data_IF_228118905786
#
_entry.id   IF_228118905786
#
_cell.length_a   1.000
_cell.length_b   1.000
_cell.length_c   1.000
_cell.angle_alpha   90.00
_cell.angle_beta   90.00
_cell.angle_gamma   90.00
#
_symmetry.space_group_name_H-M   'P 1'
#
loop_
_entity.id
_entity.type
_entity.pdbx_description
1 polymer ?
#
# COMPACT_ATOMS: atom_id res chain seq x y z
N UNK A 1 18.82 -14.97 -13.78
CA UNK A 1 19.10 -13.46 -13.62
C UNK A 1 18.19 -12.98 -12.31
N UNK A 2 18.13 -11.77 -11.79
CA UNK A 2 17.10 -11.11 -10.67
C UNK A 2 16.16 -10.90 -11.74
N UNK A 3 16.07 -10.35 -12.32
CA UNK A 3 15.08 -10.24 -14.08
C UNK A 3 14.20 -10.80 -14.07
N UNK A 4 14.74 -12.23 -14.09
CA UNK A 4 14.01 -13.45 -15.07
C UNK A 4 13.03 -14.06 -13.37
N UNK A 5 13.47 -14.32 -12.24
CA UNK A 5 13.50 -14.67 -11.28
C UNK A 5 11.60 -13.33 -10.44
N UNK A 6 11.79 -12.51 -11.66
CA UNK A 6 10.80 -11.35 -11.17
C UNK A 6 9.62 -11.55 -11.71
N UNK A 7 9.90 -12.32 -13.03
CA UNK A 7 9.18 -12.42 -13.91
C UNK A 7 7.96 -13.15 -13.91
N UNK A 8 8.49 -14.40 -13.21
CA UNK A 8 7.97 -15.66 -13.44
C UNK A 8 7.13 -15.59 -11.73
N UNK A 9 6.74 -15.06 -10.86
CA UNK A 9 5.92 -14.01 -9.59
C UNK A 9 4.33 -14.44 -10.03
N UNK A 10 3.46 -15.00 -9.44
CA UNK A 10 2.27 -14.75 -9.43
C UNK A 10 1.60 -13.04 -8.92
N UNK A 11 0.23 -12.97 -8.55
CA UNK A 11 -0.24 -12.04 -7.56
C UNK A 11 -0.33 -12.59 -6.12
N UNK A 12 0.57 -12.04 -5.27
CA UNK A 12 -0.05 -12.54 -4.18
C UNK A 12 -1.62 -12.66 -3.39
N UNK A 13 -2.29 -13.60 -2.70
CA UNK A 13 -3.76 -13.61 -2.66
C UNK A 13 -4.11 -12.26 -1.86
N UNK A 14 -3.21 -11.94 -0.89
CA UNK A 14 -3.55 -10.96 -0.07
C UNK A 14 -3.37 -9.36 -1.05
N UNK A 15 -2.94 -9.21 -2.30
CA UNK A 15 -2.38 -7.82 -2.50
C UNK A 15 -3.50 -7.39 -2.97
N UNK A 16 -3.84 -6.06 -3.40
CA UNK A 16 -4.35 -4.84 -4.15
C UNK A 16 -4.57 -5.79 -5.04
N UNK A 17 -4.19 -6.47 -5.96
CA UNK A 17 -4.17 -6.38 -7.99
C UNK A 17 -5.24 -7.94 -7.45
N UNK A 18 -5.05 -8.70 -6.69
CA UNK A 18 -5.77 -9.94 -5.97
C UNK A 18 -7.28 -9.66 -5.60
N UNK A 19 -7.64 -8.48 -5.41
CA UNK A 19 -9.52 -8.71 -5.45
C UNK A 19 -10.03 -8.57 -6.79
N UNK A 20 -8.88 -7.92 -7.42
CA UNK A 20 -10.00 -8.28 -9.13
C UNK A 20 -9.73 -9.54 -9.50
N UNK A 21 -8.97 -10.27 -8.60
CA UNK A 21 -8.75 -11.75 -9.43
C UNK A 21 -9.50 -12.81 -8.45
N UNK A 22 -9.74 -12.27 -7.64
CA UNK A 22 -11.15 -12.77 -6.59
C UNK A 22 -12.59 -12.06 -6.98
N UNK A 23 -12.73 -11.21 -7.50
CA UNK A 23 -14.16 -11.04 -8.02
C UNK A 23 -14.17 -11.43 -9.29
N UNK A 24 -13.09 -11.42 -10.39
CA UNK A 24 -12.90 -12.48 -11.63
C UNK A 24 -13.45 -13.83 -10.97
N UNK A 25 -12.44 -14.43 -10.01
CA UNK A 25 -13.81 -15.94 -10.29
C UNK A 25 -15.11 -16.24 -9.36
N UNK A 26 -15.78 -15.10 -9.09
CA UNK A 26 -17.52 -15.50 -8.88
C UNK A 26 -17.93 -15.37 -9.91
N UNK A 27 -17.36 -15.01 -11.38
CA UNK A 27 -17.30 -14.90 -12.64
C UNK A 27 -17.28 -16.43 -13.27
N UNK A 28 -16.67 -17.47 -12.79
CA UNK A 28 -16.02 -18.65 -13.73
C UNK A 28 -14.78 -18.87 -14.45
N UNK A 29 -13.97 -16.93 -13.66
CA UNK A 29 -12.65 -17.43 -14.56
C UNK A 29 -11.34 -18.98 -13.87
N UNK A 30 -10.59 -19.14 -14.51
CA UNK A 30 -10.06 -20.57 -14.31
C UNK A 30 -8.89 -20.16 -13.42
N UNK A 31 -8.79 -19.17 -12.93
CA UNK A 31 -6.98 -18.92 -12.06
C UNK A 31 -7.14 -19.85 -10.91
N UNK A 32 -5.93 -19.86 -10.22
CA UNK A 32 -5.58 -21.11 -8.92
C UNK A 32 -4.98 -20.24 -8.18
N UNK A 33 -5.05 -20.63 -7.07
CA UNK A 33 -4.08 -20.20 -5.67
C UNK A 33 -3.39 -21.27 -5.42
N UNK A 34 -2.09 -21.11 -5.45
CA UNK A 34 -1.53 -22.18 -5.51
C UNK A 34 0.37 -21.36 -4.75
N UNK A 35 0.81 -22.53 -3.71
CA UNK A 35 1.79 -21.89 -2.85
C UNK A 35 3.11 -21.88 -4.05
N UNK A 36 3.29 -20.45 -4.14
CA UNK A 36 4.20 -20.30 -4.91
C UNK A 36 5.43 -19.54 -5.01
N UNK A 37 6.28 -19.76 -4.87
CA UNK A 37 7.36 -18.64 -4.63
C UNK A 37 7.46 -18.74 -2.95
N UNK A 38 7.21 -19.58 -1.72
CA UNK A 38 6.74 -19.60 -0.73
C UNK A 38 5.95 -18.53 0.06
N UNK A 39 4.63 -17.96 -1.42
CA UNK A 39 3.67 -17.61 -0.11
C UNK A 39 2.27 -17.99 -1.50
N UNK A 40 1.31 -17.63 -0.60
CA UNK A 40 -0.09 -18.25 -1.44
C UNK A 40 -0.46 -17.19 -2.74
N UNK A 41 -0.29 -17.31 -3.95
CA UNK A 41 -0.06 -16.79 -5.03
C UNK A 41 -1.38 -16.99 -6.21
N UNK A 42 -2.38 -16.37 -6.42
CA UNK A 42 -2.62 -16.76 -7.88
C UNK A 42 -2.20 -16.52 -9.05
N UNK A 43 -2.09 -17.93 -10.32
CA UNK A 43 -1.54 -18.31 -11.18
C UNK A 43 -3.01 -18.24 -12.11
N UNK A 44 -2.56 -17.53 -13.23
CA UNK A 44 -3.44 -18.15 -14.34
C UNK A 44 -3.81 -17.44 -15.47
N UNK A 45 -5.13 -17.22 -16.41
CA UNK A 45 -5.12 -16.37 -17.41
C UNK A 45 -4.69 -14.54 -16.63
N UNK A 46 -4.50 -13.75 -17.31
CA UNK A 46 -4.50 -12.37 -17.14
C UNK A 46 -3.94 -11.83 -15.77
N UNK A 47 -3.75 -13.07 -14.76
CA UNK A 47 -2.30 -12.74 -13.74
C UNK A 47 -1.12 -11.74 -13.99
N UNK A 48 -0.31 -12.12 -15.36
CA UNK A 48 0.53 -11.04 -15.47
C UNK A 48 -0.05 -9.52 -15.60
N UNK A 49 -0.81 -8.98 -16.08
CA UNK A 49 -1.52 -8.49 -16.60
C UNK A 49 -2.07 -7.46 -15.51
N UNK A 50 -2.41 -8.12 -14.26
CA UNK A 50 -2.74 -7.45 -13.10
C UNK A 50 -1.05 -7.04 -12.57
N UNK A 51 -0.44 -8.16 -12.47
CA UNK A 51 1.02 -7.99 -12.19
C UNK A 51 1.97 -6.65 -12.22
N UNK A 52 1.56 -6.53 -13.94
CA UNK A 52 2.03 -5.31 -14.80
C UNK A 52 1.46 -4.00 -14.32
N UNK A 53 0.09 -3.99 -14.05
CA UNK A 53 -0.41 -3.09 -13.39
C UNK A 53 -0.18 -2.51 -12.09
N UNK A 54 0.01 -3.65 -11.30
CA UNK A 54 0.48 -3.07 -9.80
C UNK A 54 1.71 -2.87 -10.31
N UNK A 55 2.79 -2.99 -10.67
CA UNK A 55 4.32 -2.55 -11.08
C UNK A 55 4.18 -1.21 -11.42
N UNK A 56 3.25 -0.95 -12.61
CA UNK A 56 3.07 0.12 -13.25
C UNK A 56 2.53 1.13 -12.16
N UNK A 57 1.69 0.88 -10.94
CA UNK A 57 1.25 1.50 -9.89
C UNK A 57 2.27 2.06 -9.00
N UNK A 58 3.07 1.35 -8.58
CA UNK A 58 3.94 1.08 -8.11
C UNK A 58 5.51 2.18 -8.50
N UNK A 59 5.70 2.19 -9.86
CA UNK A 59 6.27 3.14 -10.46
C UNK A 59 5.59 4.67 -10.13
N UNK A 60 3.90 4.58 -10.60
CA UNK A 60 3.73 5.88 -10.69
C UNK A 60 3.63 7.06 -9.26
N UNK A 61 3.39 5.84 -8.72
CA UNK A 61 3.54 6.44 -6.93
C UNK A 61 5.13 7.14 -6.32
N UNK A 62 6.08 6.21 -6.91
CA UNK A 62 7.38 6.66 -7.10
C UNK A 62 7.46 7.97 -7.53
N UNK A 63 6.65 8.22 -9.25
CA UNK A 63 6.99 9.27 -9.84
C UNK A 63 6.34 10.30 -9.43
N UNK A 64 5.16 10.26 -8.86
CA UNK A 64 4.32 11.21 -7.57
C UNK A 64 5.38 11.55 -6.02
N UNK A 65 6.09 10.47 -5.50
CA UNK A 65 6.98 10.88 -4.87
C UNK A 65 8.21 11.97 -4.80
N UNK A 66 8.67 10.83 -5.88
CA UNK A 66 9.67 12.13 -6.96
C UNK A 66 9.40 13.75 -7.33
N UNK A 67 8.55 13.38 -7.59
CA UNK A 67 8.06 14.59 -8.45
C UNK A 67 7.43 15.67 -7.09
N UNK A 68 7.02 14.97 -6.06
CA UNK A 68 6.58 16.13 -4.98
C UNK A 68 7.98 16.64 -4.23
N UNK A 69 9.15 15.71 -4.32
CA UNK A 69 9.88 15.66 -3.97
C UNK A 69 11.39 16.89 -4.45
N UNK A 70 10.91 17.29 -5.68
CA UNK A 70 11.55 18.29 -7.44
C UNK A 70 10.69 19.59 -6.93
N UNK A 71 10.01 19.65 -6.66
CA UNK A 71 8.83 20.37 -6.09
C UNK A 71 9.60 21.23 -5.06
N UNK A 72 9.84 20.47 -3.65
CA UNK A 72 10.02 20.87 -2.46
C UNK A 72 11.55 20.96 -2.54
N UNK A 73 12.63 20.46 -2.94
CA UNK A 73 13.95 20.91 -3.11
C UNK A 73 14.43 21.94 -2.84
N UNK A 74 13.81 23.05 -2.91
CA UNK A 74 14.40 24.54 -2.99
C UNK A 74 14.04 25.11 -1.54
N UNK A 75 13.17 24.42 -0.68
CA UNK A 75 13.02 24.52 1.12
C UNK A 75 13.22 23.86 1.78
N UNK A 76 13.65 24.24 2.80
CA UNK A 76 14.20 23.55 4.02
C UNK A 76 12.66 22.92 4.62
N UNK A 77 13.22 21.27 4.00
CA UNK A 77 11.99 20.41 4.85
C UNK A 77 12.49 20.32 6.57
N UNK A 78 10.86 20.50 6.84
CA UNK A 78 11.06 19.96 8.64
C UNK A 78 11.11 18.64 8.95
N UNK A 79 12.32 18.52 10.01
CA UNK A 79 12.45 16.68 10.45
C UNK A 79 11.25 15.92 9.85
N UNK A 80 10.03 16.41 10.65
CA UNK A 80 8.56 16.02 10.55
C UNK A 80 8.38 15.47 9.29
N UNK A 81 8.41 16.36 8.21
CA UNK A 81 7.93 16.37 7.14
C UNK A 81 8.73 15.10 6.26
N UNK A 82 9.91 15.01 6.75
CA UNK A 82 11.19 13.71 6.29
C UNK A 82 10.12 12.44 6.93
N UNK A 83 9.26 12.23 7.84
CA UNK A 83 9.30 11.28 9.05
C UNK A 83 7.88 11.64 8.04
N UNK A 84 6.87 11.80 7.76
CA UNK A 84 5.72 11.87 7.44
C UNK A 84 5.83 11.08 5.66
N UNK A 85 6.89 11.95 5.04
CA UNK A 85 7.17 11.49 3.48
C UNK A 85 7.68 9.80 3.97
N UNK A 86 8.64 9.42 4.55
CA UNK A 86 8.68 7.82 5.19
C UNK A 86 7.68 7.17 4.96
N UNK A 87 6.80 7.44 5.90
CA UNK A 87 6.00 6.64 5.98
C UNK A 87 4.59 6.61 4.94
N UNK A 88 4.69 7.61 4.57
CA UNK A 88 3.57 7.49 2.78
C UNK A 88 4.74 6.69 1.81
N UNK A 89 5.65 6.84 1.50
CA UNK A 89 6.42 6.08 0.75
C UNK A 89 6.40 4.86 0.84
N UNK A 90 6.53 4.27 1.91
CA UNK A 90 6.50 3.02 2.36
C UNK A 90 4.90 2.41 2.03
N UNK A 91 4.01 3.45 2.54
CA UNK A 91 2.52 2.89 2.79
C UNK A 91 1.92 2.86 1.01
N UNK A 92 2.74 3.79 -0.17
CA UNK A 92 1.96 3.42 -1.27
C UNK A 92 2.70 2.01 -1.72
N UNK A 93 4.52 2.04 -1.57
CA UNK A 93 4.92 1.06 -2.02
C UNK A 93 4.59 0.12 -1.89
N UNK A 94 3.95 -0.42 -0.32
CA UNK A 94 3.12 -2.02 0.17
C UNK A 94 1.95 -1.80 -0.60
N UNK A 95 0.98 -0.80 -0.61
CA UNK A 95 -0.06 -1.04 -1.42
C UNK A 95 -0.35 -1.28 -2.93
N UNK A 96 0.73 -0.40 -3.78
CA UNK A 96 0.66 -0.91 -4.71
C UNK A 96 1.32 -2.00 -5.19
N UNK A 97 2.36 -2.91 -3.97
CA UNK A 97 3.01 -4.03 -4.63
C UNK A 97 1.75 -5.05 -5.05
N UNK A 98 2.45 -5.99 -6.08
CA UNK A 98 1.57 -7.10 -5.96
C UNK A 98 1.71 -8.55 -4.90
N UNK A 99 2.80 -8.38 -4.03
CA UNK A 99 2.93 -8.68 -2.76
C UNK A 99 2.74 -7.55 -1.77
N UNK A 100 1.60 -8.34 -0.76
CA UNK A 100 1.08 -7.97 0.40
C UNK A 100 1.05 -8.89 1.35
N UNK A 101 1.89 -8.72 2.02
CA UNK A 101 2.27 -10.26 3.30
C UNK A 101 1.71 -9.51 4.61
N UNK A 102 0.42 -9.76 5.31
CA UNK A 102 0.75 -9.47 6.89
C UNK A 102 1.68 -8.58 7.55
N UNK A 103 3.25 -9.25 8.13
CA UNK A 103 4.03 -8.39 8.25
C UNK A 103 4.22 -7.12 7.73
N UNK A 104 4.11 -6.66 6.47
CA UNK A 104 4.59 -5.51 6.07
C UNK A 104 3.25 -4.16 6.55
N UNK A 105 2.56 -4.48 7.71
CA UNK A 105 2.05 -3.46 8.59
C UNK A 105 2.54 -3.28 9.67
N UNK A 106 3.66 -4.46 10.18
CA UNK A 106 4.00 -3.76 11.23
C UNK A 106 5.12 -2.55 11.48
N UNK A 107 5.75 -2.62 9.43
CA UNK A 107 6.52 -1.65 9.25
C UNK A 107 5.68 -0.20 9.10
N UNK A 108 4.85 -0.29 8.50
CA UNK A 108 3.86 1.05 8.63
C UNK A 108 3.08 1.19 10.66
N UNK A 109 3.06 0.42 10.97
CA UNK A 109 2.52 0.84 12.25
C UNK A 109 3.75 1.48 13.00
N UNK A 110 5.34 0.86 12.53
CA UNK A 110 6.40 1.61 13.49
C UNK A 110 6.55 2.76 13.07
N UNK A 111 6.50 2.59 11.25
CA UNK A 111 6.82 4.30 11.13
C UNK A 111 5.34 5.23 11.24
N UNK A 112 4.10 4.38 11.41
CA UNK A 112 3.67 5.59 12.51
C UNK A 112 3.61 5.90 13.57
N UNK A 113 4.04 5.02 14.09
CA UNK A 113 4.24 5.80 15.65
C UNK A 113 5.16 6.60 15.65
N UNK A 114 6.30 6.68 15.14
CA UNK A 114 7.70 7.81 14.36
C UNK A 114 6.78 8.85 14.21
N UNK A 115 5.44 8.90 13.48
CA UNK A 115 5.35 10.28 13.15
C UNK A 115 4.27 10.75 14.10
N UNK A 116 3.87 9.52 15.39
CA UNK A 116 3.19 9.99 16.45
C UNK A 116 4.02 10.27 17.46
N UNK A 117 5.29 10.67 16.81
CA UNK A 117 6.64 11.48 18.01
C UNK A 117 7.03 13.06 17.25
N UNK A 118 6.51 13.30 16.40
CA UNK A 118 6.58 14.11 15.80
C UNK A 118 5.52 15.30 15.93
N UNK A 119 4.85 16.43 17.24
CA UNK A 119 4.04 17.43 17.27
C UNK A 119 3.50 17.98 16.30
N UNK A 120 4.46 18.07 15.11
CA UNK A 120 3.95 19.03 13.74
C UNK A 120 3.53 18.34 12.76
N UNK A 121 3.40 16.27 12.92
CA UNK A 121 3.09 15.71 11.99
C UNK A 121 0.94 15.87 12.11
N UNK A 122 0.59 15.50 10.45
CA UNK A 122 -0.87 15.59 10.95
C UNK A 122 -0.92 14.08 10.17
N UNK A 123 -0.59 12.96 10.33
CA UNK A 123 0.00 11.78 9.58
C UNK A 123 -1.24 11.03 10.38
N UNK A 124 -2.03 11.32 11.97
CA UNK A 124 -2.63 10.54 12.68
C UNK A 124 -3.80 10.24 11.89
N UNK A 125 -4.93 10.38 11.28
CA UNK A 125 -5.99 10.05 10.56
C UNK A 125 -5.39 8.73 9.61
N UNK A 126 -4.65 8.84 8.64
CA UNK A 126 -3.98 7.66 8.14
C UNK A 126 -3.43 6.49 8.67
N UNK A 127 -2.74 6.99 9.81
CA UNK A 127 -2.24 5.88 11.10
C UNK A 127 -3.34 5.32 11.03
N UNK A 128 -4.16 5.45 11.80
CA UNK A 128 -5.10 5.29 12.29
C UNK A 128 -5.84 4.25 11.32
N UNK A 129 -6.20 4.48 10.00
CA UNK A 129 -6.58 3.71 9.23
C UNK A 129 -5.78 2.64 8.62
N UNK A 130 -4.18 2.28 8.44
CA UNK A 130 -3.69 1.47 8.97
C UNK A 130 -3.27 0.54 10.22
N UNK A 131 -3.82 0.85 11.53
CA UNK A 131 -3.84 0.52 12.34
C UNK A 131 -5.46 -0.56 12.45
N UNK A 132 -6.48 0.26 11.83
CA UNK A 132 -7.36 -0.78 11.39
C UNK A 132 -7.29 -1.68 10.46
N UNK A 133 -6.81 -1.30 9.37
CA UNK A 133 -6.20 -2.82 8.53
C UNK A 133 -4.91 -3.83 9.35
N UNK A 134 -4.76 -3.34 9.99
CA UNK A 134 -3.87 -4.32 11.03
C UNK A 134 -4.81 -4.92 11.57
N UNK A 135 -5.61 -4.50 12.08
CA UNK A 135 -6.92 -5.34 13.26
C UNK A 135 -7.53 -6.71 11.71
N UNK A 136 -8.03 -5.78 11.04
CA UNK A 136 -8.78 -6.79 9.70
C UNK A 136 -7.18 -7.95 9.57
N UNK A 137 -6.31 -7.25 9.35
CA UNK A 137 -4.98 -8.53 8.77
C UNK A 137 -5.13 -9.56 9.94
N UNK A 138 -5.45 -8.96 11.18
CA UNK A 138 -5.33 -9.99 12.09
C UNK A 138 -6.81 -11.27 12.09
N UNK A 139 -7.41 -11.03 11.70
CA UNK A 139 -8.73 -11.99 11.42
C UNK A 139 -8.44 -12.39 9.75
N UNK A 140 -8.04 -11.35 8.98
CA UNK A 140 -7.79 -12.04 7.56
C UNK A 140 -6.87 -13.72 7.91
N UNK A 141 -5.10 -13.22 8.99
CA UNK A 141 -4.49 -14.06 8.83
C UNK A 141 -3.72 -14.28 10.42
N UNK A 142 -3.95 -15.07 11.30
CA UNK A 142 -3.88 -16.60 10.45
C UNK A 142 -5.75 -17.10 10.83
N UNK A 143 -6.68 -16.31 11.44
CA UNK A 143 -7.48 -16.55 11.61
C UNK A 143 -8.87 -17.34 10.46
N UNK A 144 -8.90 -16.66 9.28
CA UNK A 144 -9.99 -16.79 8.23
C UNK A 144 -9.09 -17.01 7.00
N UNK A 145 -7.99 -17.36 6.64
CA UNK A 145 -7.02 -17.34 5.76
C UNK A 145 -7.20 -18.37 4.54
N UNK A 146 -7.98 -19.09 5.43
CA UNK A 146 -8.72 -20.32 4.39
C UNK A 146 -9.77 -19.95 3.69
N UNK A 147 -10.82 -18.87 3.96
CA UNK A 147 -11.84 -17.92 3.23
C UNK A 147 -11.27 -17.14 2.11
N UNK A 148 -10.17 -16.68 2.41
CA UNK A 148 -9.42 -15.41 1.32
C UNK A 148 -8.86 -16.49 0.10
N UNK A 149 -7.99 -17.45 0.26
CA UNK A 149 -7.58 -18.92 -0.61
C UNK A 149 -8.94 -19.13 -1.26
N UNK A 150 -10.09 -19.94 -0.59
CA UNK A 150 -11.69 -19.80 -1.59
C UNK A 150 -11.76 -19.07 -2.02
N UNK A 151 -11.66 -17.90 -2.08
CA UNK A 151 -12.31 -16.40 -2.47
C UNK A 151 -13.86 -16.76 -2.20
N UNK A 152 -14.28 -16.70 -0.59
CA UNK A 152 -15.73 -16.97 -0.48
C UNK A 152 -16.01 -15.68 -0.12
N UNK A 153 -17.71 -15.22 0.29
CA UNK A 153 -17.90 -13.90 0.22
C UNK A 153 -17.11 -13.14 1.59
N UNK A 154 -16.74 -13.90 3.04
CA UNK A 154 -16.30 -13.46 3.88
C UNK A 154 -14.45 -13.49 3.30
N UNK A 155 -13.91 -14.12 2.66
CA UNK A 155 -12.26 -13.89 2.25
C UNK A 155 -12.70 -12.57 1.41
N UNK A 156 -13.56 -12.16 0.69
CA UNK A 156 -13.96 -10.96 -0.42
C UNK A 156 -13.50 -9.92 0.79
N UNK A 157 -14.77 -10.03 1.87
CA UNK A 157 -15.05 -8.83 2.24
C UNK A 157 -13.83 -8.45 3.27
N UNK A 158 -13.12 -9.27 4.04
CA UNK A 158 -11.88 -9.09 4.46
C UNK A 158 -11.10 -8.53 3.32
N UNK A 159 -10.80 -8.99 2.53
CA UNK A 159 -10.21 -8.57 1.53
C UNK A 159 -10.08 -6.88 1.05
N UNK A 160 -11.66 -6.67 1.01
CA UNK A 160 -12.27 -5.63 0.24
C UNK A 160 -11.88 -4.68 1.38
N UNK A 161 -12.19 -5.00 2.87
CA UNK A 161 -11.98 -3.93 3.77
C UNK A 161 -11.04 -3.51 4.14
N UNK A 162 -9.57 -4.91 4.08
CA UNK A 162 -8.34 -4.32 4.86
C UNK A 162 -7.73 -3.34 3.56
N UNK A 163 -8.14 -3.84 1.80
CA UNK A 163 -7.28 -3.18 0.78
C UNK A 163 -7.85 -1.83 1.16
N UNK A 164 -9.60 -1.65 1.28
CA UNK A 164 -10.10 -0.54 0.70
C UNK A 164 -9.95 0.60 2.21
N UNK A 165 -9.01 0.41 3.34
CA UNK A 165 -8.64 1.04 4.31
C UNK A 165 -7.02 1.28 4.12
N UNK A 166 -6.57 0.41 3.48
CA UNK A 166 -5.06 0.99 3.08
C UNK A 166 -4.94 1.53 2.14
N UNK A 167 -6.24 1.33 0.92
CA UNK A 167 -5.95 2.39 -0.15
C UNK A 167 -6.61 4.17 0.65
N UNK A 168 -7.37 4.31 1.50
CA UNK A 168 -7.47 5.34 2.18
C UNK A 168 -6.87 6.16 2.88
N UNK A 169 -5.95 4.73 3.25
CA UNK A 169 -4.87 5.83 4.58
C UNK A 169 -3.60 6.28 3.09
N UNK A 170 -3.28 5.86 2.29
CA UNK A 170 -2.79 6.09 0.99
C UNK A 170 -2.86 7.30 0.43
N UNK A 171 -4.52 7.68 0.15
CA UNK A 171 -5.06 9.23 -0.17
C UNK A 171 -4.68 9.91 0.91
N UNK A 172 -5.03 9.66 2.03
CA UNK A 172 -4.65 10.55 3.59
C UNK A 172 -3.72 10.71 3.71
N UNK A 173 -2.82 9.74 3.70
CA UNK A 173 -1.43 10.51 3.91
C UNK A 173 -0.48 11.23 2.74
N UNK A 174 -0.54 11.55 1.68
CA UNK A 174 -0.73 11.83 0.41
C UNK A 174 -0.98 13.26 0.44
N UNK A 175 -2.62 12.93 0.54
CA UNK A 175 -3.31 14.39 0.66
C UNK A 175 -2.62 15.38 2.08
N UNK A 176 -2.39 14.45 3.06
CA UNK A 176 -1.71 15.67 4.08
C UNK A 176 0.21 15.78 3.90
N UNK A 177 0.96 15.15 3.48
CA UNK A 177 2.37 15.35 2.79
C UNK A 177 2.25 16.48 1.14
N UNK A 178 1.28 16.37 0.90
CA UNK A 178 0.59 17.73 -0.53
C UNK A 178 0.82 19.27 0.26
N UNK A 179 -0.33 18.70 1.45
CA UNK A 179 -0.82 20.33 1.68
C UNK A 179 0.57 20.63 3.13
N UNK A 180 0.68 19.75 3.47
CA UNK A 180 2.29 19.88 4.60
C UNK A 180 3.30 21.09 3.47
N UNK A 181 3.36 21.14 2.68
CA UNK A 181 4.28 21.40 1.58
C UNK A 181 4.19 22.23 0.95
N UNK A 182 2.76 22.49 0.57
CA UNK A 182 2.40 23.56 -0.59
C UNK A 182 1.89 24.61 -0.04
N UNK A 183 2.21 25.47 1.29
CA UNK A 183 2.13 26.24 2.19
C UNK A 183 3.27 27.24 2.16
N UNK A 184 3.98 27.42 1.44
CA UNK A 184 4.99 28.48 1.82
C UNK A 184 4.99 29.29 0.60
N UNK A 185 4.22 30.52 0.73
CA UNK A 185 4.78 32.08 0.10
C UNK A 185 5.94 32.16 0.49
N UNK A 186 7.01 32.56 -0.36
CA UNK A 186 7.96 33.39 0.21
C UNK A 186 7.63 34.61 1.17
N UNK A 187 7.43 34.98 2.07
CA UNK A 187 7.28 35.89 2.69
C UNK A 187 8.24 37.05 2.27
N UNK A 188 7.61 38.03 1.80
CA UNK A 188 8.67 39.52 1.47
C UNK A 188 9.56 39.91 2.19
N UNK A 189 11.10 39.68 2.03
CA UNK A 189 11.96 40.49 2.61
C UNK A 189 10.98 41.71 4.21
N UNK A 190 11.34 41.31 5.05
CA UNK A 190 10.94 41.87 6.26
C UNK A 190 12.04 43.45 6.17
N UNK A 191 11.37 45.05 5.97
CA UNK A 191 12.51 45.75 6.21
C UNK A 191 13.08 46.01 7.15
#
# INVERSE_FOLDING_TARGET
SFLAAQGGRGTEVESLGALVLHAARLFGWQGQVLLHYGSMEFLGPYVGAVSAGAQALTAAAFGWLLWWRLRTRHGRLAPCVVVDAAFTAVLLFTVTSRVISPQYLVWLVGLGAVCGCCTGSRMWPPVALVLAAALVTVLEFPVYFGHVVASDPLGLTLMFLRNGLLVAACLGAGRVLWRGTAARPAGPPSP
#
